data_IF_475803704923
#
_entry.id   IF_475803704923
#
_cell.length_a   1.000
_cell.length_b   1.000
_cell.length_c   1.000
_cell.angle_alpha   90.00
_cell.angle_beta   90.00
_cell.angle_gamma   90.00
#
_symmetry.space_group_name_H-M   'P 1'
#
loop_
_entity.id
_entity.type
_entity.pdbx_description
1 polymer ?
#
# COMPACT_ATOMS: atom_id res chain seq x y z
N UNK A 1 -2.51 7.05 4.33
CA UNK A 1 -2.32 5.89 3.54
C UNK A 1 -2.34 4.84 4.33
N UNK A 2 -2.95 3.65 4.54
CA UNK A 2 -3.02 2.83 5.59
C UNK A 2 -1.86 2.18 5.43
N UNK A 3 -1.00 1.60 4.42
CA UNK A 3 0.03 0.90 4.34
C UNK A 3 1.34 1.83 5.24
N UNK A 4 0.76 2.63 5.46
CA UNK A 4 2.08 3.42 6.76
C UNK A 4 1.87 3.05 8.17
N UNK A 5 0.62 2.52 8.01
CA UNK A 5 -0.08 2.02 9.95
C UNK A 5 0.72 0.75 9.83
N UNK A 6 0.92 0.05 8.41
CA UNK A 6 1.35 -1.71 8.07
C UNK A 6 2.68 -1.62 8.53
N UNK A 7 3.48 -0.54 8.35
CA UNK A 7 4.51 -0.50 8.80
C UNK A 7 5.60 -0.20 7.67
N UNK A 8 4.62 0.39 6.58
CA UNK A 8 5.75 0.66 5.20
C UNK A 8 6.24 2.29 5.31
N UNK A 9 7.26 2.62 4.67
CA UNK A 9 7.59 3.95 4.61
C UNK A 9 8.05 4.60 2.95
N UNK A 10 7.84 5.46 3.18
CA UNK A 10 7.88 5.91 1.50
C UNK A 10 9.05 6.02 1.75
N UNK A 11 9.65 5.44 0.53
CA UNK A 11 11.09 5.04 0.00
C UNK A 11 11.11 6.48 -1.49
N UNK A 12 10.42 6.26 -2.44
CA UNK A 12 10.27 7.51 -3.46
C UNK A 12 9.06 8.05 -3.78
N UNK A 13 9.00 9.20 -4.19
CA UNK A 13 7.41 9.55 -5.18
C UNK A 13 8.06 9.61 -6.43
N UNK A 14 7.71 9.33 -7.68
CA UNK A 14 7.61 9.26 -9.13
C UNK A 14 6.20 10.13 -9.64
N UNK A 15 6.21 11.66 -9.71
CA UNK A 15 5.03 11.88 -10.21
C UNK A 15 3.74 11.52 -9.04
N UNK A 16 2.49 10.84 -10.29
CA UNK A 16 1.89 10.16 -8.85
C UNK A 16 1.72 8.47 -8.71
N UNK A 17 2.74 7.97 -8.66
CA UNK A 17 3.20 6.98 -8.00
C UNK A 17 4.44 7.25 -6.88
N UNK A 18 3.68 6.24 -5.37
CA UNK A 18 4.80 6.27 -4.56
C UNK A 18 4.93 4.64 -4.24
N UNK A 19 6.24 4.87 -4.09
CA UNK A 19 7.08 3.49 -3.55
C UNK A 19 6.95 3.47 -2.35
N UNK A 20 6.79 2.62 -1.65
CA UNK A 20 6.72 2.04 -0.33
C UNK A 20 6.89 0.72 0.21
N UNK A 21 8.17 1.18 1.05
CA UNK A 21 9.46 -0.27 1.39
C UNK A 21 8.89 -0.55 2.56
N UNK A 22 8.93 -1.83 3.31
CA UNK A 22 8.95 -2.44 4.39
C UNK A 22 10.62 -3.38 4.20
N UNK A 23 10.73 -3.94 5.61
CA UNK A 23 11.78 -4.43 5.79
C UNK A 23 11.08 -5.69 5.87
N UNK A 24 9.63 -6.43 6.60
CA UNK A 24 9.64 -7.70 6.33
C UNK A 24 9.03 -8.43 5.03
N UNK A 25 8.40 -7.12 4.07
CA UNK A 25 7.39 -7.13 3.06
C UNK A 25 8.30 -6.84 1.94
N UNK A 26 7.33 -6.98 0.53
CA UNK A 26 7.96 -6.95 -0.55
C UNK A 26 7.51 -5.12 -0.94
N UNK A 27 8.07 -4.22 -1.70
CA UNK A 27 8.28 -2.86 -2.01
C UNK A 27 6.96 -2.91 -2.80
N UNK A 28 6.09 -2.21 -2.43
CA UNK A 28 4.62 -1.66 -2.87
C UNK A 28 4.98 -0.16 -3.97
N UNK A 29 4.19 -0.40 -5.23
CA UNK A 29 4.02 0.79 -5.83
C UNK A 29 2.49 1.11 -6.05
N UNK A 30 2.09 2.28 -5.20
CA UNK A 30 0.94 3.02 -5.09
C UNK A 30 0.39 3.92 -6.33
N UNK A 31 -0.50 4.53 -6.56
CA UNK A 31 -0.28 5.93 -7.53
C UNK A 31 -1.59 6.73 -5.97
N UNK A 32 -0.89 7.78 -6.07
CA UNK A 32 -0.87 8.87 -5.49
C UNK A 32 -2.43 9.69 -6.06
N UNK A 33 -3.89 8.99 -6.57
CA UNK A 33 -4.77 9.37 -7.01
C UNK A 33 -5.97 9.45 -5.50
N UNK A 34 -6.81 10.25 -5.18
CA UNK A 34 -8.05 10.01 -4.45
C UNK A 34 -8.75 9.63 -4.53
N UNK A 35 -8.67 8.36 -5.48
CA UNK A 35 -9.24 7.32 -5.71
C UNK A 35 -8.48 6.24 -6.44
N UNK A 36 -8.14 5.01 -5.35
CA UNK A 36 -7.87 3.85 -5.92
C UNK A 36 -8.82 2.73 -6.56
N UNK A 37 -8.76 2.49 -7.73
CA UNK A 37 -9.49 1.64 -8.12
C UNK A 37 -9.34 -0.01 -7.28
N UNK A 38 -10.59 -0.54 -7.14
CA UNK A 38 -10.70 -1.57 -5.90
C UNK A 38 -10.14 -2.41 -6.24
N UNK A 39 -9.76 -2.85 -7.67
CA UNK A 39 -9.28 -4.45 -8.00
C UNK A 39 -7.18 -3.45 -7.99
N UNK A 40 -6.96 -2.60 -8.41
CA UNK A 40 -5.39 -1.83 -7.52
C UNK A 40 -5.02 -2.43 -6.87
N UNK A 41 -6.25 -1.90 -5.24
CA UNK A 41 -5.95 -2.06 -4.23
C UNK A 41 -6.10 -3.24 -3.78
N UNK A 42 -6.74 -4.32 -4.01
CA UNK A 42 -6.61 -5.85 -3.79
C UNK A 42 -5.20 -6.36 -4.10
N UNK A 43 -4.83 -6.20 -5.46
CA UNK A 43 -3.39 -6.50 -6.20
C UNK A 43 -2.11 -6.17 -4.95
N UNK A 44 -2.32 -4.48 -4.59
CA UNK A 44 -1.11 -4.06 -3.71
C UNK A 44 -1.21 -4.52 -2.47
N UNK A 45 -2.67 -5.06 -2.00
CA UNK A 45 -2.50 -5.75 -0.76
C UNK A 45 -2.30 -7.11 -0.98
N UNK A 46 -2.49 -8.31 -1.88
CA UNK A 46 -2.01 -9.09 -2.21
C UNK A 46 -0.69 -9.08 -2.13
N UNK A 47 -0.13 -8.07 -2.81
CA UNK A 47 1.56 -8.14 -3.11
C UNK A 47 2.50 -7.85 -1.38
N UNK A 48 1.25 -7.32 -0.87
CA UNK A 48 1.40 -6.84 0.62
C UNK A 48 1.74 -8.14 1.25
N UNK A 49 1.27 -9.13 0.90
CA UNK A 49 1.47 -10.07 1.79
C UNK A 49 0.26 -10.49 2.73
N UNK A 50 -0.84 -9.15 2.56
CA UNK A 50 -2.12 -9.04 3.61
C UNK A 50 -2.90 -9.93 3.20
N UNK A 51 -4.13 -10.04 3.76
CA UNK A 51 -5.64 -10.47 3.70
C UNK A 51 -6.49 -8.42 3.47
N UNK A 52 -7.78 -9.08 3.36
CA UNK A 52 -8.41 -7.23 3.08
C UNK A 52 -8.90 -7.04 4.28
N UNK A 53 -8.83 -8.07 4.92
CA UNK A 53 -9.70 -7.98 6.15
C UNK A 53 -8.35 -7.15 7.21
N UNK A 54 -7.16 -7.46 6.94
CA UNK A 54 -6.13 -6.78 7.66
C UNK A 54 -5.83 -5.51 7.16
N UNK A 55 -5.86 -5.12 5.90
CA UNK A 55 -5.85 -3.97 5.11
C UNK A 55 -6.34 -2.93 6.02
N UNK A 56 -7.93 -3.78 5.93
CA UNK A 56 -9.45 -2.83 6.76
C UNK A 56 -9.07 -2.31 8.20
N UNK A 57 -8.55 -3.45 8.63
CA UNK A 57 -8.25 -2.77 10.19
C UNK A 57 -7.23 -1.95 10.45
N UNK A 58 -6.58 -1.93 9.60
CA UNK A 58 -5.41 -0.67 9.34
C UNK A 58 -6.18 0.89 9.30
N UNK A 59 -6.71 0.54 8.80
CA UNK A 59 -8.03 2.01 8.33
C UNK A 59 -8.70 2.35 9.44
N UNK A 60 -8.92 1.33 10.58
CA UNK A 60 -10.03 1.89 12.02
C UNK A 60 -8.97 3.20 13.02
#
# INVERSE_FOLDING_TARGET
MAFMRLGYKVARQTGSHIILRHEDRPTLTIPNHRELAPGLLRSAIRQAGLSVDEFINSLS
#
